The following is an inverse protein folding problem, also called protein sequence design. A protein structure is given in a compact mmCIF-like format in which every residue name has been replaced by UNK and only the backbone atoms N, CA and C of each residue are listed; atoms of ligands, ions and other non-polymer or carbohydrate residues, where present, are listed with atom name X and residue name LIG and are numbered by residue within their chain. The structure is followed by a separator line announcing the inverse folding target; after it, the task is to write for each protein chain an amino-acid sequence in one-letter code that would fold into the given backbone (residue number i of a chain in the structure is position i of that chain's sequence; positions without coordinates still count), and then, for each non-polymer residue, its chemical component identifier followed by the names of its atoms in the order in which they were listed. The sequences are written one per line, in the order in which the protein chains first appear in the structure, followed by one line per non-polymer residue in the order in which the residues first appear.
data_IF_578205771627
#
_entry.id   IF_578205771627
#
_cell.length_a   1.000
_cell.length_b   1.000
_cell.length_c   1.000
_cell.angle_alpha   90.00
_cell.angle_beta   90.00
_cell.angle_gamma   90.00
#
_symmetry.space_group_name_H-M   'P 1'
#
loop_
_entity.id
_entity.type
_entity.pdbx_description
1 polymer ?
#
# COMPACT_ATOMS: atom_id res chain seq x y z
N UNK A 1 1.09 10.32 -21.51
CA UNK A 1 0.70 11.23 -20.28
C UNK A 1 0.72 11.13 -18.92
N UNK A 2 1.06 11.91 -17.91
CA UNK A 2 0.75 11.99 -16.57
C UNK A 2 -0.69 12.69 -16.03
N UNK A 3 -1.12 12.22 -15.47
CA UNK A 3 -2.39 12.92 -14.56
C UNK A 3 -2.34 13.09 -13.58
N UNK A 4 -3.15 13.92 -12.94
CA UNK A 4 -3.83 14.14 -11.51
C UNK A 4 -4.67 13.19 -11.17
N UNK A 5 -4.74 12.42 -9.89
CA UNK A 5 -5.77 11.35 -9.49
C UNK A 5 -5.91 11.60 -8.21
N UNK A 6 -7.59 12.21 -7.94
CA UNK A 6 -8.05 11.99 -6.53
C UNK A 6 -7.41 10.51 -5.47
N UNK A 7 -7.39 10.86 -4.18
CA UNK A 7 -7.53 10.14 -3.10
C UNK A 7 -8.31 10.36 -2.21
N UNK A 8 -9.60 9.34 -1.91
CA UNK A 8 -10.41 9.59 -1.27
C UNK A 8 -10.77 7.76 -0.20
N UNK A 9 -10.84 8.04 0.76
CA UNK A 9 -11.39 7.22 1.89
C UNK A 9 -12.93 6.63 1.70
N UNK A 10 -13.32 5.94 2.05
CA UNK A 10 -14.50 5.19 1.61
C UNK A 10 -15.66 6.14 2.31
N UNK A 11 -15.72 6.58 3.52
CA UNK A 11 -16.65 7.91 3.83
C UNK A 11 -16.74 9.01 3.69
N UNK A 12 -15.09 9.73 2.96
CA UNK A 12 -15.12 10.93 1.78
C UNK A 12 -14.13 11.78 2.91
N UNK A 13 -14.46 11.26 4.13
CA UNK A 13 -13.76 12.10 5.23
C UNK A 13 -12.38 12.53 5.28
N UNK A 14 -11.67 11.82 4.14
CA UNK A 14 -9.92 12.04 4.22
C UNK A 14 -10.13 12.00 2.51
N UNK A 15 -9.14 13.17 2.02
CA UNK A 15 -9.89 13.53 0.60
C UNK A 15 -7.71 13.52 0.61
N UNK A 16 -7.38 13.80 -0.73
CA UNK A 16 -6.55 14.23 -1.19
C UNK A 16 -6.01 14.26 -2.76
N UNK A 17 -4.53 13.95 -3.36
CA UNK A 17 -3.93 14.04 -4.42
C UNK A 17 -3.01 13.08 -4.30
N UNK A 18 -2.98 12.21 -5.71
CA UNK A 18 -1.90 11.79 -6.29
C UNK A 18 -1.38 12.46 -7.88
N UNK A 19 -0.29 13.24 -7.53
CA UNK A 19 0.07 13.71 -8.70
C UNK A 19 0.88 13.24 -9.47
N UNK A 20 0.95 13.70 -10.93
CA UNK A 20 1.78 13.01 -12.22
C UNK A 20 1.65 11.42 -12.24
N UNK A 21 0.75 10.97 -12.14
CA UNK A 21 0.16 9.73 -12.35
C UNK A 21 0.35 8.86 -13.38
N UNK A 22 1.05 8.00 -13.96
CA UNK A 22 1.12 7.54 -15.13
C UNK A 22 1.94 6.15 -14.88
N UNK A 23 1.68 5.16 -15.61
CA UNK A 23 2.56 3.91 -15.60
C UNK A 23 4.40 4.29 -15.99
N UNK A 24 4.56 5.10 -15.92
CA UNK A 24 6.02 5.82 -15.72
C UNK A 24 6.45 6.20 -14.72
N UNK A 25 5.87 6.74 -13.86
CA UNK A 25 6.04 7.65 -12.34
C UNK A 25 5.68 6.01 -11.65
N UNK A 26 5.06 5.17 -11.51
CA UNK A 26 4.53 4.77 -10.66
C UNK A 26 4.54 2.87 -10.90
N UNK A 27 4.83 2.32 -9.97
CA UNK A 27 5.09 0.44 -10.28
C UNK A 27 3.93 -0.71 -9.43
N UNK A 28 2.74 -0.79 -10.67
CA UNK A 28 2.20 -1.08 -9.75
C UNK A 28 2.05 -3.26 -9.74
N UNK A 29 1.85 -3.74 -8.58
CA UNK A 29 1.90 -4.95 -8.89
C UNK A 29 0.71 -5.49 -7.50
N UNK A 30 0.44 -7.24 -8.16
CA UNK A 30 -0.46 -7.97 -6.97
C UNK A 30 0.43 -8.19 -5.87
N UNK A 31 0.38 -7.97 -4.58
CA UNK A 31 1.17 -8.78 -3.53
C UNK A 31 0.22 -9.61 -2.63
N UNK A 32 0.93 -10.96 -2.52
CA UNK A 32 -0.08 -12.04 -1.71
C UNK A 32 0.67 -12.58 -0.10
N UNK A 33 1.55 -11.38 0.25
CA UNK A 33 2.11 -12.12 1.60
C UNK A 33 1.15 -11.67 2.54
N UNK A 34 1.40 -13.02 2.99
CA UNK A 34 0.53 -13.10 4.86
C UNK A 34 0.01 -11.70 5.51
N UNK A 35 1.45 -10.82 5.67
CA UNK A 35 1.33 -9.55 6.41
C UNK A 35 0.64 -8.86 5.64
N UNK A 36 0.08 -8.83 4.47
CA UNK A 36 -0.78 -8.02 3.54
C UNK A 36 -2.09 -8.13 3.73
N UNK A 37 -2.54 -9.33 3.86
CA UNK A 37 -3.50 -10.46 4.51
C UNK A 37 -3.94 -10.17 5.72
N UNK A 38 -3.15 -10.04 6.44
CA UNK A 38 -3.43 -9.99 8.30
C UNK A 38 -3.55 -8.14 8.10
N UNK A 39 -2.79 -7.63 7.84
CA UNK A 39 -3.53 -6.37 7.56
C UNK A 39 -5.03 -5.93 7.12
N UNK A 40 -5.62 -6.44 5.96
CA UNK A 40 -7.25 -5.76 5.70
C UNK A 40 -7.58 -7.35 7.22
N UNK A 41 -7.22 -7.90 6.84
CA UNK A 41 -8.08 -8.74 7.99
C UNK A 41 -8.39 -7.96 9.31
N UNK A 42 -7.09 -7.32 9.70
CA UNK A 42 -7.04 -6.63 11.39
C UNK A 42 -8.15 -5.36 10.66
N UNK A 43 -8.73 -4.68 9.66
CA UNK A 43 -8.58 -3.84 9.28
C UNK A 43 -10.42 -3.88 9.49
N UNK A 44 -10.35 -5.30 9.08
CA UNK A 44 -12.09 -5.78 8.69
C UNK A 44 -12.52 -5.62 7.13
N UNK A 45 -11.49 -5.29 6.28
CA UNK A 45 -11.41 -4.94 4.86
C UNK A 45 -10.80 -6.23 4.27
N UNK A 46 -11.53 -6.96 4.61
CA UNK A 46 -10.72 -8.78 3.53
C UNK A 46 -11.74 -8.87 1.82
N UNK A 47 -12.43 -8.34 2.11
CA UNK A 47 -13.23 -7.85 0.59
C UNK A 47 -11.93 -7.07 -0.38
N UNK A 48 -11.22 -6.52 0.14
CA UNK A 48 -10.64 -5.64 -0.52
C UNK A 48 -8.87 -6.73 -1.35
N UNK A 49 -8.99 -7.77 -0.73
CA UNK A 49 -8.23 -9.56 -1.26
C UNK A 49 -9.29 -9.66 -2.79
N UNK A 50 -7.95 -10.06 -3.14
CA UNK A 50 -8.11 -10.93 -4.51
C UNK A 50 -8.50 -12.08 -3.91
N UNK A 51 -9.15 -13.25 -4.89
CA UNK A 51 -9.64 -14.29 -4.69
C UNK A 51 -8.58 -15.15 -4.05
N UNK A 52 -7.52 -15.20 -4.28
CA UNK A 52 -6.07 -15.94 -4.11
C UNK A 52 -5.53 -15.25 -2.75
N UNK A 53 -5.90 -13.85 -1.80
CA UNK A 53 -5.36 -13.25 -1.04
C UNK A 53 -4.67 -12.61 -0.99
N UNK A 54 -4.22 -11.96 -2.62
CA UNK A 54 -3.62 -10.67 -2.95
C UNK A 54 -4.06 -9.48 -2.99
N UNK A 55 -3.76 -8.23 -2.99
CA UNK A 55 -3.77 -6.78 -2.79
C UNK A 55 -3.49 -6.32 -3.83
N UNK A 56 -3.96 -5.72 -4.60
CA UNK A 56 -3.13 -4.73 -5.81
C UNK A 56 -2.89 -3.43 -5.20
N UNK A 57 -1.44 -2.90 -5.79
CA UNK A 57 -0.70 -2.16 -4.67
C UNK A 57 -0.32 -1.20 -6.19
N UNK A 58 -0.60 -0.08 -5.75
CA UNK A 58 0.30 0.98 -6.62
C UNK A 58 1.11 1.50 -6.10
N UNK A 59 2.51 1.67 -6.29
CA UNK A 59 4.06 2.11 -5.79
C UNK A 59 4.38 3.35 -6.58
N UNK A 60 4.19 4.39 -5.25
CA UNK A 60 4.83 5.65 -5.98
C UNK A 60 5.93 6.70 -5.09
N UNK A 61 6.67 7.57 -5.35
CA UNK A 61 7.09 8.19 -4.64
C UNK A 61 6.42 9.12 -3.64
N UNK A 62 6.58 9.50 -2.42
CA UNK A 62 5.61 9.86 -1.35
C UNK A 62 5.66 11.60 -1.61
N UNK A 63 6.59 12.28 -2.28
CA UNK A 63 6.03 13.95 -3.05
C UNK A 63 5.15 13.78 -3.94
N UNK A 64 4.46 12.70 -4.20
CA UNK A 64 3.54 12.67 -5.51
C UNK A 64 2.01 12.96 -4.35
N UNK A 65 1.84 12.28 -3.57
CA UNK A 65 0.72 12.47 -2.24
C UNK A 65 0.51 13.45 -1.55
N UNK A 66 -0.30 14.29 -1.56
CA UNK A 66 -0.77 15.12 -0.73
C UNK A 66 -2.38 14.69 0.00
N UNK A 67 -2.57 15.32 0.80
CA UNK A 67 -3.94 15.45 1.87
C UNK A 67 -4.17 16.77 1.86
N UNK A 68 -5.53 17.21 1.37
CA UNK A 68 -6.20 18.31 1.65
C UNK A 68 -7.28 18.75 2.52
N UNK A 69 -7.63 17.29 2.85
CA UNK A 69 -8.94 17.47 3.98
C UNK A 69 -8.55 15.66 4.99
N UNK A 70 -8.70 16.10 6.05
CA UNK A 70 -9.31 14.61 6.93
C UNK A 70 -7.64 13.99 7.86
N UNK A 71 -6.53 15.02 7.81
CA UNK A 71 -5.18 14.29 7.44
C UNK A 71 -4.95 13.79 9.06
N UNK A 72 -6.13 14.27 9.91
CA UNK A 72 -6.14 14.20 11.31
C UNK A 72 -6.95 12.83 11.85
N UNK A 73 -7.58 12.22 10.47
CA UNK A 73 -7.94 10.80 10.53
C UNK A 73 -7.15 10.06 10.30
N UNK A 74 -5.92 10.17 9.64
CA UNK A 74 -4.63 9.22 9.78
C UNK A 74 -4.60 8.37 10.50
N UNK A 75 -4.08 7.22 10.57
CA UNK A 75 -3.19 5.94 11.63
C UNK A 75 -2.33 5.31 10.86
N UNK A 76 -1.75 4.92 11.94
CA UNK A 76 -0.56 3.63 11.12
C UNK A 76 -0.69 2.73 11.94
N UNK A 77 -1.06 1.24 11.57
CA UNK A 77 -0.74 -0.06 12.13
C UNK A 77 0.89 -0.24 12.09
N UNK A 78 1.59 -1.09 12.69
CA UNK A 78 2.61 -2.06 12.87
C UNK A 78 2.17 -3.54 12.89
N UNK A 79 2.34 -4.30 12.13
CA UNK A 79 2.32 -5.98 12.80
C UNK A 79 3.60 -6.25 13.76
N UNK A 80 4.70 -5.22 13.71
CA UNK A 80 5.77 -6.16 14.48
C UNK A 80 6.22 -5.06 15.05
N UNK A 81 6.85 -4.48 15.58
CA UNK A 81 7.69 -3.29 16.51
C UNK A 81 8.91 -3.19 15.24
N UNK A 82 9.41 -3.52 14.13
CA UNK A 82 10.24 -3.19 13.11
C UNK A 82 9.44 -3.62 11.59
N UNK A 83 8.07 -3.76 11.42
CA UNK A 83 7.51 -4.03 10.58
C UNK A 83 7.12 -2.54 9.43
N UNK A 84 6.44 -2.49 8.26
CA UNK A 84 6.24 -1.32 7.60
C UNK A 84 5.15 -1.38 8.38
N UNK A 85 5.21 0.55 8.22
CA UNK A 85 3.86 1.32 8.82
C UNK A 85 2.98 0.91 7.61
N UNK A 86 1.68 0.77 8.07
CA UNK A 86 0.70 0.46 6.94
C UNK A 86 -0.66 1.25 7.67
N UNK A 87 -0.53 2.62 6.99
CA UNK A 87 -1.55 3.38 6.87
C UNK A 87 -3.17 3.48 6.29
N UNK A 88 -3.78 3.93 7.10
CA UNK A 88 -5.23 3.51 7.24
C UNK A 88 -5.92 4.81 7.74
N UNK A 89 -7.64 5.12 7.36
CA UNK A 89 -8.11 6.05 7.57
C UNK A 89 -8.64 5.53 9.05
N UNK A 90 -8.40 6.01 10.18
CA UNK A 90 -9.31 5.43 11.21
C UNK A 90 -10.86 5.61 11.37
N UNK A 91 -11.64 6.52 10.75
CA UNK A 91 -12.98 6.32 10.84
C UNK A 91 -13.58 5.34 9.59
N UNK A 92 -12.86 5.11 8.55
CA UNK A 92 -13.60 3.75 8.23
C UNK A 92 -12.70 2.98 7.59
N UNK A 93 -11.57 2.91 8.08
CA UNK A 93 -10.69 1.65 8.08
C UNK A 93 -10.17 1.56 6.81
N UNK A 94 -10.46 2.25 5.87
CA UNK A 94 -9.70 2.51 4.02
C UNK A 94 -8.24 2.60 4.70
N UNK A 95 -7.58 1.63 4.25
CA UNK A 95 -6.27 1.38 3.68
C UNK A 95 -5.84 2.43 2.99
N UNK A 96 -4.56 3.47 3.44
CA UNK A 96 -4.04 4.38 2.49
C UNK A 96 -2.85 3.91 2.29
N UNK A 97 -2.26 3.31 2.86
CA UNK A 97 -1.36 2.47 2.08
C UNK A 97 -0.18 2.25 2.88
N UNK A 98 1.28 1.94 2.86
CA UNK A 98 2.45 1.67 3.52
C UNK A 98 3.80 1.95 3.02
N UNK A 99 4.39 2.67 4.28
CA UNK A 99 6.11 2.96 4.13
C UNK A 99 6.94 1.74 4.53
N UNK A 100 8.38 1.88 4.80
CA UNK A 100 9.49 1.36 4.85
C UNK A 100 9.79 2.49 6.35
N UNK A 101 10.91 3.32 5.88
CA UNK A 101 11.00 4.80 6.54
C UNK A 101 11.01 6.08 5.50
N UNK A 102 10.77 7.03 6.28
CA UNK A 102 11.05 8.27 5.47
C UNK A 102 12.72 8.43 4.54
N UNK A 103 12.99 7.75 5.24
CA UNK A 103 14.96 7.71 3.69
C UNK A 103 14.48 6.84 2.17
N UNK A 104 13.54 6.00 2.48
CA UNK A 104 13.35 5.10 1.37
C UNK A 104 11.72 5.92 0.91
N UNK A 105 11.98 6.65 -0.51
CA UNK A 105 10.97 7.26 -1.48
C UNK A 105 10.11 6.30 -1.97
N UNK A 106 9.52 5.51 -1.02
CA UNK A 106 8.12 4.12 -1.63
C UNK A 106 7.43 4.85 -0.48
N UNK A 107 5.93 4.56 -1.21
CA UNK A 107 4.22 4.63 -0.58
C UNK A 107 3.98 3.58 -1.55
N UNK A 108 3.40 2.11 -0.79
CA UNK A 108 2.56 1.30 -1.42
C UNK A 108 1.17 1.38 -1.21
N UNK A 109 0.15 2.22 -2.11
CA UNK A 109 -1.37 2.67 -2.32
C UNK A 109 -2.02 1.19 -2.40
N UNK A 110 -2.87 1.20 -1.63
CA UNK A 110 -3.49 -0.05 -2.00
C UNK A 110 -4.87 0.46 -2.76
N UNK A 111 -5.16 0.16 -4.12
CA UNK A 111 -6.09 0.38 -4.77
C UNK A 111 -7.04 0.87 -4.48
N UNK A 112 -8.26 0.38 -3.81
CA UNK A 112 -9.38 0.92 -2.96
C UNK A 112 -8.91 2.85 -2.99
N UNK A 113 -8.07 3.19 -2.12
CA UNK A 113 -8.14 4.57 -2.06
C UNK A 113 -7.92 5.42 -3.49
N UNK A 114 -7.54 5.12 -4.48
CA UNK A 114 -7.99 5.65 -6.15
C UNK A 114 -9.21 5.44 -6.32
N UNK A 115 -9.91 4.28 -6.50
CA UNK A 115 -10.90 3.79 -6.99
C UNK A 115 -12.03 4.21 -6.49
N UNK A 116 -12.48 4.59 -4.95
CA UNK A 116 -13.89 5.30 -4.10
C UNK A 116 -13.59 6.79 -4.50
N UNK A 117 -12.94 7.57 -5.14
CA UNK A 117 -12.65 8.46 -5.61
C UNK A 117 -14.11 9.03 -6.59
N UNK A 118 -14.70 9.88 -6.13
CA UNK A 118 -15.75 10.86 -7.52
C UNK A 118 -15.32 10.84 -8.84
N UNK A 119 -13.69 11.13 -9.06
CA UNK A 119 -13.57 11.06 -10.17
C UNK A 119 -12.70 10.03 -10.58
N UNK A 120 -12.50 8.49 -9.69
CA UNK A 120 -11.61 7.53 -9.98
C UNK A 120 -11.66 6.84 -11.91
N UNK A 121 -10.82 7.11 -12.00
CA UNK A 121 -10.76 5.91 -13.38
C UNK A 121 -9.75 4.80 -13.07
N UNK A 122 -10.40 3.86 -14.02
CA UNK A 122 -9.99 2.24 -13.77
C UNK A 122 -8.36 2.21 -13.49
N UNK A 123 -7.78 1.21 -13.04
CA UNK A 123 -6.33 1.50 -12.26
C UNK A 123 -5.45 1.35 -13.59
N UNK A 124 -5.89 0.44 -14.52
CA UNK A 124 -5.07 -0.22 -15.65
C UNK A 124 -5.12 0.73 -16.68
N UNK A 125 -5.82 2.03 -16.58
CA UNK A 125 -5.87 3.06 -17.71
C UNK A 125 -4.84 4.05 -17.28
N UNK A 126 -4.67 4.29 -15.68
CA UNK A 126 -3.94 5.46 -15.40
C UNK A 126 -2.47 4.56 -14.73
N UNK A 127 -2.08 3.74 -14.62
CA UNK A 127 -0.86 3.01 -14.19
C UNK A 127 -0.65 1.93 -15.10
N UNK A 128 -1.36 1.49 -15.78
CA UNK A 128 -1.47 0.22 -16.63
C UNK A 128 -1.02 -1.30 -16.22
N UNK A 129 -1.69 -2.18 -16.42
CA UNK A 129 -1.71 -3.36 -15.81
C UNK A 129 -0.19 -3.83 -14.49
N UNK A 130 -1.01 -4.31 -13.85
CA UNK A 130 0.00 -4.71 -12.52
C UNK A 130 1.53 -5.98 -13.70
N UNK A 131 2.68 -5.32 -12.88
CA UNK A 131 3.92 -5.44 -13.51
C UNK A 131 4.50 -7.09 -13.17
N UNK A 132 3.99 -7.67 -12.14
CA UNK A 132 4.13 -8.75 -11.46
C UNK A 132 2.73 -8.92 -10.28
N UNK A 133 3.16 -10.29 -10.11
CA UNK A 133 2.59 -10.74 -8.69
C UNK A 133 3.95 -11.46 -7.45
N UNK A 134 3.90 -10.81 -6.58
CA UNK A 134 4.98 -10.92 -5.50
C UNK A 134 4.61 -11.83 -4.30
N UNK A 135 5.21 -12.56 -4.05
CA UNK A 135 5.14 -13.20 -2.70
C UNK A 135 4.01 -14.52 -2.76
N UNK A 136 3.67 -14.96 -3.79
CA UNK A 136 3.01 -16.03 -4.10
C UNK A 136 3.28 -17.43 -3.33
N UNK A 137 4.48 -17.82 -2.82
CA UNK A 137 3.96 -18.48 -1.87
C UNK A 137 3.22 -18.60 -0.54
N UNK A 138 2.38 -16.89 -0.15
CA UNK A 138 1.66 -16.94 0.97
C UNK A 138 -0.09 -16.85 0.23
N UNK A 139 -0.46 -17.03 -1.31
CA UNK A 139 -1.37 -17.05 -2.40
C UNK A 139 -2.29 -17.95 -1.57
N UNK A 140 -3.48 -17.83 -1.00
CA UNK A 140 -4.35 -18.74 -1.16
C UNK A 140 -4.87 -19.57 -1.89
N UNK A 141 -4.42 -21.05 -1.45
CA UNK A 141 -4.76 -22.07 -2.82
C UNK A 141 -3.89 -22.04 -3.57
N UNK A 142 -3.66 -22.19 -4.93
CA UNK A 142 -2.93 -22.74 -5.82
C UNK A 142 -1.96 -20.78 -6.40
N UNK A 143 -0.62 -20.58 -6.28
CA UNK A 143 -0.41 -19.29 -6.17
C UNK A 143 -0.31 -19.00 -7.82
N UNK A 144 -0.44 -18.03 -8.12
CA UNK A 144 -0.46 -17.08 -9.57
C UNK A 144 0.73 -17.28 -10.20
N UNK A 145 0.59 -17.79 -11.87
CA UNK A 145 1.65 -17.60 -12.65
C UNK A 145 2.69 -17.13 -12.57
N UNK A 146 4.31 -17.48 -12.00
CA UNK A 146 4.89 -16.47 -11.91
C UNK A 146 5.32 -15.51 -10.46
N UNK A 147 4.47 -15.50 -9.89
CA UNK A 147 4.66 -15.14 -8.09
C UNK A 147 5.44 -16.20 -7.45
N UNK A 148 5.65 -17.14 -7.52
CA UNK A 148 6.36 -18.12 -6.58
C UNK A 148 7.95 -17.58 -6.02
N UNK A 149 8.92 -17.72 -7.51
CA UNK A 149 9.79 -16.70 -7.68
C UNK A 149 10.50 -15.36 -7.58
N UNK A 150 10.86 -14.76 -7.02
CA UNK A 150 11.37 -13.18 -7.11
C UNK A 150 11.79 -13.10 -8.60
N UNK A 151 11.10 -12.29 -8.82
CA UNK A 151 10.81 -11.72 -10.44
C UNK A 151 12.26 -10.52 -10.34
N UNK A 152 12.92 -11.13 -11.17
CA UNK A 152 14.82 -10.20 -11.00
C UNK A 152 14.14 -8.77 -12.04
N UNK A 153 13.70 -8.96 -12.89
CA UNK A 153 13.83 -7.96 -13.91
C UNK A 153 12.42 -6.61 -12.88
N UNK A 154 11.81 -7.05 -12.30
CA UNK A 154 10.77 -6.56 -11.59
C UNK A 154 11.17 -5.82 -10.27
N UNK A 155 12.33 -6.58 -9.80
CA UNK A 155 13.15 -6.28 -8.66
C UNK A 155 14.17 -4.64 -9.19
N UNK A 156 14.80 -5.18 -10.46
CA UNK A 156 15.76 -4.53 -11.03
C UNK A 156 14.86 -2.72 -11.51
N UNK A 157 13.79 -2.96 -11.81
CA UNK A 157 12.76 -1.77 -12.37
C UNK A 157 12.29 -0.97 -11.21
N UNK A 158 11.84 -1.74 -9.47
CA UNK A 158 11.76 -1.41 -8.22
C UNK A 158 12.74 -0.46 -7.90
N UNK A 159 14.19 -0.97 -8.20
CA UNK A 159 15.17 -0.47 -7.52
C UNK A 159 15.57 1.25 -8.06
N UNK A 160 15.35 0.76 -9.84
CA UNK A 160 15.80 1.73 -10.58
C UNK A 160 15.22 2.93 -10.18
N UNK A 161 13.46 3.13 -10.28
CA UNK A 161 12.66 3.69 -9.68
C UNK A 161 13.01 4.59 -8.61
N UNK A 162 13.14 3.33 -7.27
CA UNK A 162 13.62 4.26 -5.69
C UNK A 162 15.08 4.98 -5.92
N UNK A 163 15.95 4.46 -6.78
CA UNK A 163 17.14 5.39 -7.41
C UNK A 163 17.23 6.86 -7.79
N UNK A 164 16.30 6.82 -8.84
CA UNK A 164 15.55 7.75 -9.48
C UNK A 164 14.79 8.88 -8.45
N UNK A 165 13.77 8.24 -7.92
CA UNK A 165 12.92 8.80 -6.44
C UNK A 165 13.89 9.86 -5.46
N UNK A 166 14.89 8.85 -4.97
CA UNK A 166 15.58 9.66 -4.55
C UNK A 166 16.70 10.82 -4.91
N UNK A 167 17.50 10.42 -6.29
CA UNK A 167 18.48 11.63 -6.86
C UNK A 167 17.41 12.70 -7.12
N UNK A 168 16.20 12.40 -7.52
CA UNK A 168 15.27 13.95 -7.73
C UNK A 168 14.69 14.60 -6.29
N UNK A 169 14.70 14.04 -5.14
CA UNK A 169 14.47 14.48 -4.01
C UNK A 169 12.78 14.48 -3.41
N UNK A 170 12.10 12.99 -4.33
CA UNK A 170 10.87 12.62 -3.97
C UNK A 170 10.65 12.06 -2.84
N UNK A 171 11.06 11.55 -1.96
CA UNK A 171 11.06 11.60 -0.60
C UNK A 171 10.25 12.81 0.62
N UNK A 172 10.80 13.61 -0.21
CA UNK A 172 10.05 14.92 0.30
C UNK A 172 9.22 15.79 -0.54
N UNK A 173 7.98 16.64 -0.39
CA UNK A 173 7.24 16.17 0.87
C UNK A 173 6.85 15.14 1.11
N UNK A 174 6.76 14.54 2.57
CA UNK A 174 6.45 13.29 3.09
C UNK A 174 4.92 13.18 3.56
N UNK A 175 3.67 12.60 3.08
CA UNK A 175 2.79 12.78 3.81
C UNK A 175 2.71 12.27 4.77
N UNK A 176 3.52 11.36 5.23
CA UNK A 176 2.78 10.54 6.99
C UNK A 176 4.52 10.62 7.97
N UNK A 177 5.34 11.29 7.54
CA UNK A 177 6.70 11.48 8.33
C UNK A 177 6.60 12.72 8.36
N UNK A 178 7.27 13.83 9.17
CA UNK A 178 7.82 14.79 9.63
C UNK A 178 9.35 15.14 9.08
N UNK A 179 9.48 15.97 8.57
CA UNK A 179 11.03 16.15 8.01
C UNK A 179 12.20 16.08 9.51
N UNK A 180 11.69 17.11 10.45
CA UNK A 180 12.73 17.25 11.19
C UNK A 180 12.94 16.37 11.96
N UNK A 181 12.03 15.89 12.64
CA UNK A 181 12.14 14.52 13.42
C UNK A 181 12.65 13.40 12.81
N UNK A 182 11.52 12.90 11.92
CA UNK A 182 12.16 11.80 10.69
C UNK A 182 10.58 10.43 11.71
N UNK A 183 9.97 11.64 12.13
CA UNK A 183 8.92 10.32 13.43
C UNK A 183 7.71 10.33 12.74
N UNK A 184 6.54 8.94 12.73
CA UNK A 184 4.89 9.39 11.94
C UNK A 184 4.84 10.69 12.36
N UNK A 185 3.98 11.34 11.53
CA UNK A 185 2.78 12.71 11.58
C UNK A 185 1.70 12.11 12.25
N UNK A 186 2.06 10.81 12.90
CA UNK A 186 0.38 10.52 12.71
C UNK A 186 0.33 9.25 14.41
N UNK A 187 -0.62 9.06 14.57
CA UNK A 187 -0.83 7.89 15.67
C UNK A 187 -0.23 7.09 15.33
N UNK A 188 0.65 5.67 15.99
CA UNK A 188 1.50 4.33 15.63
C UNK A 188 0.92 3.33 16.49
N UNK A 189 -0.17 2.43 15.98
CA UNK A 189 -0.72 0.92 16.91
C UNK A 189 0.65 -0.08 16.64
N UNK A 190 1.16 -0.78 17.21
CA UNK A 190 2.03 -1.95 17.21
C UNK A 190 1.27 -2.98 17.39
N UNK A 191 0.89 -4.48 17.22
CA UNK A 191 0.38 -5.15 17.32
C UNK A 191 0.76 -6.27 18.38
N UNK A 192 -0.04 -6.72 19.47
CA UNK A 192 0.79 -7.60 20.27
C UNK A 192 1.17 -8.93 19.24
N UNK A 193 1.76 -9.72 20.20
CA UNK A 193 2.05 -11.17 19.18
C UNK A 193 0.93 -11.64 19.43
N UNK A 194 0.23 -11.90 20.51
CA UNK A 194 -1.54 -12.37 20.45
C UNK A 194 -2.18 -12.07 19.46
N UNK A 195 -2.17 -10.38 19.35
CA UNK A 195 -3.32 -10.19 18.46
C UNK A 195 -2.44 -10.26 16.77
N UNK A 196 -1.32 -10.64 16.29
CA UNK A 196 -0.73 -10.69 15.40
C UNK A 196 -1.04 -12.17 15.12
N UNK A 197 -0.77 -13.17 15.77
CA UNK A 197 -1.04 -14.34 15.91
C UNK A 197 -2.35 -14.96 15.40
N UNK A 198 -3.46 -14.35 15.87
CA UNK A 198 -4.88 -14.66 15.54
C UNK A 198 -5.39 -14.39 14.28
N UNK A 199 -4.50 -13.27 13.50
CA UNK A 199 -4.57 -13.02 12.59
C UNK A 199 -3.93 -14.04 11.19
N UNK A 200 -2.69 -14.90 11.79
CA UNK A 200 -2.53 -15.74 11.11
C UNK A 200 -3.23 -17.01 10.54
N UNK A 201 -4.17 -17.77 11.48
CA UNK A 201 -5.44 -18.61 10.61
C UNK A 201 -6.09 -17.85 9.40
N UNK A 202 -6.15 -17.02 9.79
CA UNK A 202 -7.23 -16.14 7.79
C UNK A 202 -6.50 -15.99 7.25
N UNK A 203 -5.22 -16.08 7.19
CA UNK A 203 -3.86 -15.67 5.67
C UNK A 203 -3.47 -17.36 5.53
N UNK A 204 -2.98 -17.03 3.98
CA UNK A 204 -2.83 -18.11 3.30
C UNK A 204 -1.62 -18.76 3.76
N UNK A 205 -1.01 -19.49 3.08
CA UNK A 205 -1.37 -20.32 1.89
C UNK A 205 -2.84 -21.19 2.12
N UNK A 206 -2.59 -21.53 3.07
CA UNK A 206 -3.99 -22.51 3.91
C UNK A 206 -4.59 -21.39 5.10
N UNK A 207 -5.75 -20.56 4.42
CA UNK A 207 -6.77 -20.01 5.88
C UNK A 207 -7.50 -21.29 6.47
N UNK A 208 -7.45 -20.78 7.82
CA UNK A 208 -8.49 -21.74 8.53
C UNK A 208 -10.07 -21.25 7.68
N UNK A 209 -10.56 -22.39 7.22
CA UNK A 209 -12.17 -22.36 6.85
C UNK A 209 -13.14 -21.11 8.11
N UNK A 210 -13.54 -20.59 7.52
CA UNK A 210 -14.71 -19.72 8.10
C UNK A 210 -15.65 -20.81 8.62
#
# INVERSE_FOLDING_TARGET
MSTDVELQCRCGEIHGWLRDASPSTSNRVVCYCDDCQAFLHHLGRAELLDERGGSDIVQVAPSMISFDRGSELVAALRLTPKGLYRWYASCCKTPLGNSLTPSVPFIGIVTELLQQAPSARPCDEVFGAPRGRILGKFAIGEPPPGSLKPNVRLLAHTIRKLIRWKLRGNAWPHPFFDRASGNPKYPVAVLSTAERDALRPLCGPRPARA
#
